data_IF_372177349830
#
_entry.id   IF_372177349830
#
_cell.length_a   1.000
_cell.length_b   1.000
_cell.length_c   1.000
_cell.angle_alpha   90.00
_cell.angle_beta   90.00
_cell.angle_gamma   90.00
#
_symmetry.space_group_name_H-M   'P 1'
#
loop_
_entity.id
_entity.type
_entity.pdbx_description
1 polymer ?
#
# COMPACT_ATOMS: atom_id res chain seq x y z
N UNK A 1 -11.74 47.53 -20.74
CA UNK A 1 -13.22 46.48 -21.27
C UNK A 1 -12.46 44.74 -20.51
N UNK A 2 -12.25 44.92 -19.91
CA UNK A 2 -11.33 43.55 -19.31
C UNK A 2 -12.53 42.21 -19.78
N UNK A 3 -12.35 41.54 -20.66
CA UNK A 3 -13.00 40.07 -20.34
C UNK A 3 -12.42 39.14 -18.96
N UNK A 4 -13.18 38.85 -18.21
CA UNK A 4 -12.93 37.99 -17.67
C UNK A 4 -13.28 36.52 -18.09
N UNK A 5 -12.72 35.84 -18.25
CA UNK A 5 -12.54 33.94 -18.39
C UNK A 5 -12.93 33.85 -17.28
N UNK A 6 -13.62 33.46 -16.89
CA UNK A 6 -14.14 32.28 -15.81
C UNK A 6 -14.22 31.22 -16.19
N UNK A 7 -13.03 30.34 -15.18
CA UNK A 7 -13.02 28.93 -15.76
C UNK A 7 -11.87 28.47 -15.00
N UNK A 8 -11.38 29.16 -13.94
CA UNK A 8 -9.79 28.53 -13.00
C UNK A 8 -10.55 27.94 -12.59
N UNK A 9 -10.49 26.10 -12.66
CA UNK A 9 -10.11 25.22 -12.11
C UNK A 9 -8.94 25.65 -11.11
N UNK A 10 -9.66 25.75 -9.72
CA UNK A 10 -8.49 26.15 -8.64
C UNK A 10 -7.19 24.50 -8.99
N UNK A 11 -6.80 24.24 -10.12
CA UNK A 11 -5.73 23.28 -9.71
C UNK A 11 -4.55 23.49 -8.97
N UNK A 12 -4.82 23.29 -7.62
CA UNK A 12 -3.48 23.67 -7.02
C UNK A 12 -2.07 23.20 -7.81
N UNK A 13 -1.59 24.59 -7.28
CA UNK A 13 -0.25 24.29 -8.65
C UNK A 13 0.62 23.37 -7.50
N UNK A 14 1.34 22.08 -8.60
CA UNK A 14 2.25 21.36 -8.19
C UNK A 14 3.47 21.02 -7.18
N UNK A 15 2.93 21.24 -6.24
CA UNK A 15 3.86 21.86 -4.72
C UNK A 15 5.03 20.86 -5.31
N UNK A 16 6.11 21.42 -4.49
CA UNK A 16 7.95 20.93 -4.82
C UNK A 16 7.34 20.13 -3.59
N UNK A 17 6.53 20.21 -2.44
CA UNK A 17 6.23 19.85 -0.97
C UNK A 17 5.99 18.25 -0.90
N UNK A 18 6.51 17.50 -0.51
CA UNK A 18 5.75 16.82 1.08
C UNK A 18 4.67 17.27 1.90
N UNK A 19 3.61 16.41 1.79
CA UNK A 19 2.65 17.55 2.06
C UNK A 19 1.86 16.43 3.70
N UNK A 20 1.24 16.53 4.69
CA UNK A 20 0.54 15.62 5.52
C UNK A 20 -0.53 16.47 5.92
N UNK A 21 -1.84 16.16 5.41
CA UNK A 21 -3.02 16.59 5.39
C UNK A 21 -3.90 15.61 6.60
N UNK A 22 -4.30 16.58 7.68
CA UNK A 22 -4.67 16.09 9.29
C UNK A 22 -6.63 16.45 8.82
N UNK A 23 -7.09 16.07 8.67
CA UNK A 23 -8.74 16.65 8.41
C UNK A 23 -9.34 16.09 9.69
N UNK A 24 -10.07 16.56 10.29
CA UNK A 24 -10.76 16.36 11.68
C UNK A 24 -12.63 16.71 11.56
N UNK A 25 -13.36 15.53 12.25
CA UNK A 25 -14.68 15.78 12.04
C UNK A 25 -15.03 14.72 11.34
N UNK A 26 -16.41 14.34 11.03
CA UNK A 26 -16.99 13.39 10.06
C UNK A 26 -16.64 13.98 8.63
N UNK A 27 -15.95 13.22 8.16
CA UNK A 27 -15.45 13.34 6.56
C UNK A 27 -15.92 12.50 6.01
N UNK A 28 -17.36 12.66 5.22
CA UNK A 28 -17.76 12.11 4.13
C UNK A 28 -16.94 10.38 4.02
N UNK A 29 -17.73 9.40 4.30
CA UNK A 29 -16.68 8.18 4.32
C UNK A 29 -16.60 7.93 3.34
N UNK A 30 -16.95 8.08 1.90
CA UNK A 30 -16.60 8.41 0.13
C UNK A 30 -15.59 8.94 0.12
N UNK A 31 -14.93 9.96 0.37
CA UNK A 31 -13.56 10.77 0.07
C UNK A 31 -12.40 9.75 0.59
N UNK A 32 -12.06 9.00 1.83
CA UNK A 32 -11.07 8.40 1.68
C UNK A 32 -10.94 7.51 2.26
N UNK A 33 -12.12 6.26 1.86
CA UNK A 33 -11.98 5.01 2.29
C UNK A 33 -12.60 4.55 3.64
N UNK A 34 -12.84 5.37 4.66
CA UNK A 34 -13.34 5.37 5.87
C UNK A 34 -14.60 4.24 5.46
N UNK A 35 -14.45 2.97 6.72
CA UNK A 35 -15.47 2.38 7.49
C UNK A 35 -15.82 2.70 8.28
N UNK A 36 -17.42 1.92 8.65
CA UNK A 36 -17.95 2.00 9.80
C UNK A 36 -17.18 1.27 11.35
N UNK A 37 -16.03 0.79 10.96
CA UNK A 37 -15.01 -0.21 11.57
C UNK A 37 -13.81 0.82 11.62
N UNK A 38 -13.79 1.66 11.31
CA UNK A 38 -12.47 2.69 10.99
C UNK A 38 -12.80 4.06 12.09
N UNK A 39 -11.66 4.18 13.09
CA UNK A 39 -11.75 5.41 13.89
C UNK A 39 -12.33 6.55 13.01
N UNK A 40 -13.14 7.84 13.65
CA UNK A 40 -13.51 8.89 13.05
C UNK A 40 -12.79 10.33 13.21
N UNK A 41 -12.12 10.33 14.36
CA UNK A 41 -11.81 11.34 15.08
C UNK A 41 -10.72 12.58 14.50
N UNK A 42 -10.03 11.69 13.15
CA UNK A 42 -9.25 12.21 11.95
C UNK A 42 -8.61 11.14 11.37
N UNK A 43 -8.91 12.22 10.02
CA UNK A 43 -8.17 10.88 8.84
C UNK A 43 -6.65 11.76 8.28
N UNK A 44 -5.95 11.15 8.05
CA UNK A 44 -4.48 11.62 7.37
C UNK A 44 -4.26 11.36 6.30
N UNK A 45 -3.93 12.33 5.43
CA UNK A 45 -3.65 11.77 4.09
C UNK A 45 -2.35 12.38 3.71
N UNK A 46 -1.06 11.79 2.88
CA UNK A 46 0.04 11.99 2.44
C UNK A 46 0.20 11.69 1.39
N UNK A 47 0.97 13.01 0.94
CA UNK A 47 1.32 13.48 -0.90
C UNK A 47 3.11 13.55 -0.90
N UNK A 48 3.38 13.06 -1.90
CA UNK A 48 4.73 13.44 -2.65
C UNK A 48 4.96 14.56 -3.34
N UNK A 49 5.78 15.05 -3.47
CA UNK A 49 6.37 16.55 -4.43
C UNK A 49 5.57 16.19 -6.00
N UNK A 50 4.70 16.93 -6.50
CA UNK A 50 4.43 16.99 -7.39
C UNK A 50 3.13 16.39 -7.57
N UNK A 51 2.20 15.58 -6.29
CA UNK A 51 1.29 15.55 -6.60
C UNK A 51 -0.03 16.18 -6.02
N UNK A 52 -0.96 15.85 -5.89
CA UNK A 52 -2.27 17.31 -6.13
C UNK A 52 -3.55 16.10 -5.58
N UNK A 53 -4.12 16.99 -4.53
CA UNK A 53 -5.24 16.27 -4.40
C UNK A 53 -6.95 17.12 -4.75
N UNK A 54 -7.81 16.41 -5.95
CA UNK A 54 -8.81 17.29 -6.63
C UNK A 54 -9.83 17.04 -5.20
N UNK A 55 -10.11 18.68 -4.80
CA UNK A 55 -10.52 18.62 -3.73
C UNK A 55 -12.01 18.82 -4.34
N UNK A 56 -13.22 18.11 -4.23
CA UNK A 56 -14.30 18.23 -4.81
C UNK A 56 -15.48 19.70 -4.47
N UNK A 57 -15.47 20.89 -5.19
CA UNK A 57 -15.65 22.19 -4.81
C UNK A 57 -17.50 21.93 -3.88
N UNK A 58 -18.02 20.81 -4.46
CA UNK A 58 -19.39 20.57 -3.80
C UNK A 58 -19.76 19.95 -2.76
N UNK A 59 -18.05 19.58 -2.07
CA UNK A 59 -18.52 19.18 -0.65
C UNK A 59 -17.47 20.02 0.29
N UNK A 60 -18.26 20.65 1.92
CA UNK A 60 -17.45 21.23 2.50
C UNK A 60 -15.87 20.25 2.73
N UNK A 61 -14.94 21.59 3.01
CA UNK A 61 -13.80 21.10 3.20
C UNK A 61 -14.18 20.91 4.90
N UNK A 62 -13.07 20.02 5.90
CA UNK A 62 -13.52 19.70 7.12
C UNK A 62 -12.94 21.48 7.41
N UNK A 63 -14.02 21.50 8.50
CA UNK A 63 -13.90 22.71 9.64
C UNK A 63 -12.29 23.00 9.86
N UNK A 64 -11.70 21.99 10.47
CA UNK A 64 -10.98 21.93 11.36
C UNK A 64 -9.50 20.81 10.53
N UNK A 65 -8.45 21.01 11.30
CA UNK A 65 -7.33 19.97 10.58
C UNK A 65 -5.89 20.82 10.82
N UNK A 66 -4.96 20.20 10.28
CA UNK A 66 -3.96 20.95 10.34
C UNK A 66 -2.98 20.22 8.73
N UNK A 67 -2.44 21.09 8.28
CA UNK A 67 -1.45 20.76 7.35
C UNK A 67 -0.01 21.33 7.41
N UNK A 68 0.35 20.30 7.28
CA UNK A 68 2.12 20.18 7.70
C UNK A 68 2.56 19.67 6.20
N UNK A 69 3.44 20.81 5.70
CA UNK A 69 3.83 21.03 4.53
C UNK A 69 5.27 21.08 4.22
N UNK A 70 6.54 20.44 3.85
CA UNK A 70 7.85 21.09 3.82
C UNK A 70 8.59 20.38 2.86
N UNK A 71 9.95 21.16 2.33
CA UNK A 71 10.13 21.16 1.13
C UNK A 71 11.25 20.15 1.23
N UNK A 72 11.81 19.09 0.45
CA UNK A 72 12.36 18.47 0.52
C UNK A 72 13.91 18.68 0.33
N UNK A 73 14.78 20.09 0.27
CA UNK A 73 15.66 20.43 0.95
C UNK A 73 15.83 20.82 2.30
N UNK A 74 13.97 20.86 3.29
CA UNK A 74 14.68 20.39 4.58
C UNK A 74 15.15 19.67 5.16
N UNK A 75 15.22 18.00 4.68
CA UNK A 75 15.69 16.82 4.79
C UNK A 75 16.80 16.22 4.47
N UNK A 76 17.22 17.07 3.09
CA UNK A 76 18.25 16.47 2.22
C UNK A 76 19.32 15.91 3.19
N UNK A 77 19.76 16.54 4.21
CA UNK A 77 20.74 15.96 5.19
C UNK A 77 21.15 15.28 6.47
N UNK A 78 19.77 15.18 6.63
CA UNK A 78 19.16 14.52 7.63
C UNK A 78 18.94 12.79 7.49
N UNK A 79 19.04 12.21 8.84
CA UNK A 79 18.22 10.56 8.65
C UNK A 79 16.78 10.55 7.87
N UNK A 80 15.80 11.58 7.83
CA UNK A 80 14.69 11.46 7.36
C UNK A 80 14.93 11.80 5.68
N UNK A 81 16.00 12.42 5.19
CA UNK A 81 15.95 12.58 4.16
C UNK A 81 16.18 11.22 3.48
N UNK A 82 17.15 10.30 4.05
CA UNK A 82 17.89 8.76 3.42
C UNK A 82 16.86 7.96 3.38
N UNK A 83 15.82 8.35 4.25
CA UNK A 83 14.49 7.28 4.75
C UNK A 83 13.19 7.30 4.57
N UNK A 84 12.96 8.82 3.64
CA UNK A 84 11.82 9.17 3.15
C UNK A 84 10.87 8.87 2.59
N UNK A 85 11.31 7.97 1.61
CA UNK A 85 11.20 6.97 1.03
C UNK A 85 10.45 5.56 0.96
N UNK A 86 10.94 4.98 2.29
CA UNK A 86 10.39 3.68 2.70
C UNK A 86 9.49 3.92 3.77
N UNK A 87 8.87 5.14 3.81
CA UNK A 87 7.25 5.44 4.02
C UNK A 87 6.17 5.19 2.88
N UNK A 88 6.24 3.88 2.63
CA UNK A 88 5.53 3.62 1.54
C UNK A 88 4.08 4.09 1.45
N UNK A 89 3.30 4.71 2.65
CA UNK A 89 2.02 5.41 2.41
C UNK A 89 2.39 6.98 1.82
N UNK A 90 3.18 7.48 1.79
CA UNK A 90 3.20 8.73 0.83
C UNK A 90 2.76 8.13 -0.88
N UNK A 91 2.93 6.95 -0.82
CA UNK A 91 2.29 6.40 -2.06
C UNK A 91 1.02 6.07 -2.42
N UNK A 92 0.18 5.95 -1.44
CA UNK A 92 -1.31 5.59 -1.17
C UNK A 92 -2.30 6.30 -1.43
N UNK A 93 -3.28 5.97 -2.44
CA UNK A 93 -4.23 6.62 -2.91
C UNK A 93 -5.04 7.20 -1.97
N UNK A 94 -5.87 8.46 -2.08
CA UNK A 94 -6.59 9.43 -1.00
C UNK A 94 -7.57 8.78 -0.48
N UNK A 95 -7.80 7.20 -1.10
CA UNK A 95 -9.35 6.14 -0.30
C UNK A 95 -8.45 5.58 0.66
N UNK A 96 -6.93 5.22 0.53
CA UNK A 96 -6.34 4.87 1.65
C UNK A 96 -5.42 5.25 2.76
N UNK A 97 -6.63 6.50 3.00
CA UNK A 97 -6.00 6.98 4.44
C UNK A 97 -6.01 6.62 5.54
N UNK A 98 -5.36 7.18 6.06
CA UNK A 98 -5.05 6.59 7.63
C UNK A 98 -6.00 7.38 8.43
N UNK A 99 -6.44 6.26 9.34
CA UNK A 99 -8.34 7.05 10.01
C UNK A 99 -7.35 6.87 11.73
N UNK A 100 -7.51 7.81 12.27
CA UNK A 100 -6.99 7.95 13.56
C UNK A 100 -7.94 7.69 14.81
N UNK A 101 -7.54 7.08 15.96
CA UNK A 101 -8.31 7.25 17.15
C UNK A 101 -8.03 8.55 17.84
N UNK A 102 -8.88 8.95 19.09
CA UNK A 102 -8.67 10.61 19.30
C UNK A 102 -7.27 10.46 19.95
N UNK A 103 -6.58 8.83 20.54
CA UNK A 103 -5.34 8.93 21.14
C UNK A 103 -3.94 9.19 20.27
N UNK A 104 -4.28 8.63 19.07
CA UNK A 104 -3.38 8.50 18.01
C UNK A 104 -3.39 10.14 17.35
N UNK A 105 -4.45 10.89 17.54
CA UNK A 105 -4.69 12.21 16.79
C UNK A 105 -4.19 12.58 17.58
N UNK A 106 -4.18 12.47 19.01
CA UNK A 106 -3.20 13.38 20.34
C UNK A 106 -2.10 13.25 19.74
N UNK A 107 -1.19 12.27 19.58
CA UNK A 107 0.21 11.89 19.18
C UNK A 107 0.42 12.72 18.32
N UNK A 108 -0.14 12.82 17.16
CA UNK A 108 0.32 13.32 15.92
C UNK A 108 0.12 14.65 16.27
N UNK A 109 -0.51 15.38 16.44
CA UNK A 109 -0.92 16.74 17.15
C UNK A 109 0.33 17.29 17.73
N UNK A 110 0.76 16.69 19.09
CA UNK A 110 1.99 16.67 19.62
C UNK A 110 3.10 16.95 18.72
N UNK A 111 3.31 15.96 17.66
CA UNK A 111 4.03 16.28 17.00
C UNK A 111 4.47 17.25 16.48
N UNK A 112 3.25 17.85 15.42
CA UNK A 112 3.41 19.31 14.93
C UNK A 112 3.11 20.36 15.69
N UNK A 113 2.66 20.28 16.86
CA UNK A 113 2.79 21.04 17.81
C UNK A 113 4.41 21.76 18.13
N UNK A 114 5.31 20.63 17.99
CA UNK A 114 6.27 20.76 18.43
C UNK A 114 7.22 21.59 17.51
N UNK A 115 6.79 21.18 16.08
CA UNK A 115 7.42 22.33 14.71
C UNK A 115 6.70 22.95 15.10
N UNK A 116 6.00 23.47 15.34
CA UNK A 116 5.17 25.03 15.42
C UNK A 116 5.87 25.68 16.55
N UNK A 117 6.20 25.00 17.62
CA UNK A 117 6.88 25.56 18.63
C UNK A 117 8.66 26.05 18.20
N UNK A 118 8.88 25.28 17.44
CA UNK A 118 10.11 25.33 16.63
C UNK A 118 10.64 26.28 15.66
N UNK A 119 9.51 26.34 15.23
CA UNK A 119 8.83 27.54 14.01
C UNK A 119 8.57 29.05 14.81
N UNK A 120 8.53 29.12 15.92
CA UNK A 120 8.28 30.63 16.62
C UNK A 120 9.52 31.02 17.42
N UNK A 121 10.24 30.29 17.48
CA UNK A 121 11.63 30.57 17.85
C UNK A 121 12.73 31.17 16.55
N UNK A 122 13.58 31.64 17.22
CA UNK A 122 14.66 32.21 16.05
C UNK A 122 15.23 30.53 15.62
N UNK A 123 14.97 30.91 13.79
CA UNK A 123 15.96 29.78 13.33
C UNK A 123 17.32 29.80 13.83
N UNK A 124 18.07 28.84 14.13
CA UNK A 124 19.43 28.46 14.31
C UNK A 124 19.75 27.28 13.48
N UNK A 125 21.37 27.05 13.68
CA UNK A 125 21.35 25.82 13.15
C UNK A 125 21.07 24.46 13.51
N UNK A 126 20.60 24.51 14.76
CA UNK A 126 20.05 23.37 14.99
C UNK A 126 18.13 22.90 14.66
N UNK A 127 17.88 24.08 14.15
CA UNK A 127 16.24 24.13 14.02
C UNK A 127 15.87 23.18 12.48
N UNK A 128 16.52 22.90 11.82
CA UNK A 128 16.43 22.03 10.78
C UNK A 128 16.49 20.54 11.32
N UNK A 129 17.77 20.50 11.85
CA UNK A 129 17.69 18.42 12.74
C UNK A 129 16.52 18.30 13.67
N UNK A 130 16.23 19.33 14.57
CA UNK A 130 14.86 19.27 15.70
C UNK A 130 13.90 18.87 14.20
N UNK A 131 13.45 20.00 13.82
CA UNK A 131 11.94 20.13 12.98
C UNK A 131 11.71 18.56 11.93
N UNK A 132 12.84 18.32 11.64
CA UNK A 132 13.33 16.92 10.82
C UNK A 132 12.82 15.66 11.54
N UNK A 133 13.50 16.11 13.00
CA UNK A 133 13.78 14.62 13.77
C UNK A 133 11.88 14.54 14.64
N UNK A 134 11.16 15.63 14.99
CA UNK A 134 9.43 15.61 15.19
C UNK A 134 9.05 15.30 14.03
N UNK A 135 9.09 15.48 12.57
CA UNK A 135 8.66 15.46 11.40
C UNK A 135 8.61 13.42 11.60
N UNK A 136 10.28 13.04 11.73
CA UNK A 136 10.61 11.48 11.12
C UNK A 136 9.67 10.52 12.45
N UNK A 137 9.54 11.42 13.54
CA UNK A 137 8.68 10.96 14.57
C UNK A 137 7.38 10.41 14.25
N UNK A 138 6.67 11.89 13.96
CA UNK A 138 5.11 11.48 13.26
C UNK A 138 5.16 10.61 12.62
N UNK A 139 5.81 9.92 11.40
CA UNK A 139 5.91 9.13 10.32
C UNK A 139 5.78 8.05 11.06
N UNK A 140 7.04 7.87 12.05
CA UNK A 140 7.11 6.50 12.52
C UNK A 140 5.74 5.61 13.61
N UNK A 141 4.81 7.39 13.77
CA UNK A 141 3.51 7.49 14.40
C UNK A 141 2.60 6.29 13.65
N UNK A 142 2.80 6.75 12.12
CA UNK A 142 2.05 6.90 11.43
C UNK A 142 2.13 5.19 10.63
N UNK A 143 3.19 4.94 10.97
CA UNK A 143 3.92 3.15 10.24
C UNK A 143 3.06 2.56 11.21
N UNK A 144 3.14 2.74 12.41
CA UNK A 144 2.66 2.07 13.59
C UNK A 144 0.46 1.96 14.09
N UNK A 145 -0.05 3.45 13.20
CA UNK A 145 -1.10 3.48 13.09
C UNK A 145 -1.32 2.71 11.75
N UNK A 146 -1.27 2.57 10.71
CA UNK A 146 -1.29 1.77 9.37
C UNK A 146 -1.21 0.42 9.63
N UNK A 147 -0.51 0.14 10.76
CA UNK A 147 -0.29 -1.60 11.11
C UNK A 147 -1.41 -2.03 11.81
N UNK A 148 -1.25 -0.98 12.94
CA UNK A 148 -3.20 -1.13 13.50
C UNK A 148 -4.39 -1.48 12.66
N UNK A 149 -4.43 0.14 11.59
CA UNK A 149 -5.53 -0.13 11.13
C UNK A 149 -5.51 -1.48 9.99
N UNK A 150 -4.20 -2.06 9.70
CA UNK A 150 -4.59 -3.37 8.94
C UNK A 150 -5.34 -4.28 9.62
N UNK A 151 -5.22 -4.43 11.01
CA UNK A 151 -5.13 -5.47 12.28
C UNK A 151 -6.52 -5.01 12.17
N UNK A 152 -7.34 -4.07 12.61
CA UNK A 152 -8.69 -3.36 12.57
C UNK A 152 -9.47 -3.54 11.50
N UNK A 153 -8.92 -3.92 10.13
CA UNK A 153 -9.62 -4.45 8.81
C UNK A 153 -9.59 -5.30 8.28
N UNK A 154 -9.23 -6.40 9.42
CA UNK A 154 -8.93 -8.07 9.39
C UNK A 154 -9.79 -8.73 8.14
N UNK A 155 -11.35 -8.00 7.95
CA UNK A 155 -12.35 -8.85 7.66
C UNK A 155 -12.41 -8.20 6.15
N UNK A 156 -11.86 -6.85 6.08
CA UNK A 156 -12.38 -5.86 4.38
C UNK A 156 -10.82 -6.54 4.00
N UNK A 157 -9.33 -6.94 4.12
CA UNK A 157 -8.38 -7.56 3.66
C UNK A 157 -8.49 -8.53 3.61
N UNK A 158 -9.28 -10.22 4.62
CA UNK A 158 -9.41 -11.19 4.18
C UNK A 158 -10.03 -10.94 2.22
N UNK A 159 -11.01 -10.22 2.32
CA UNK A 159 -11.84 -10.08 1.09
C UNK A 159 -11.05 -9.85 0.06
N UNK A 160 -9.96 -8.71 0.39
CA UNK A 160 -9.09 -8.51 -0.72
C UNK A 160 -8.46 -9.45 -1.27
N UNK A 161 -7.84 -10.48 -0.22
CA UNK A 161 -6.86 -11.63 -0.33
C UNK A 161 -7.77 -12.74 -1.18
N UNK A 162 -9.09 -13.25 -0.16
CA UNK A 162 -9.74 -13.36 -1.66
C UNK A 162 -9.72 -13.42 -3.08
N UNK A 163 -9.99 -12.25 -3.08
CA UNK A 163 -10.00 -11.59 -4.51
C UNK A 163 -8.85 -11.97 -5.48
N UNK A 164 -7.36 -11.36 -4.63
CA UNK A 164 -6.37 -11.86 -4.88
C UNK A 164 -5.91 -13.32 -5.71
N UNK A 165 -6.04 -14.19 -4.49
CA UNK A 165 -6.06 -15.47 -4.90
C UNK A 165 -7.07 -16.24 -6.15
N UNK A 166 -8.78 -15.51 -6.60
CA UNK A 166 -9.02 -15.50 -7.52
C UNK A 166 -8.03 -14.69 -8.72
N UNK A 167 -7.79 -13.83 -8.93
CA UNK A 167 -7.04 -12.94 -9.72
C UNK A 167 -5.72 -13.77 -10.48
N UNK A 168 -4.95 -14.43 -9.19
CA UNK A 168 -3.63 -15.22 -9.63
C UNK A 168 -4.37 -16.33 -10.42
N UNK A 169 -5.34 -17.13 -10.06
CA UNK A 169 -5.72 -18.40 -10.18
C UNK A 169 -6.03 -18.07 -11.67
N UNK A 170 -6.71 -17.09 -12.36
CA UNK A 170 -7.99 -17.08 -13.66
C UNK A 170 -6.40 -17.03 -14.45
N UNK A 171 -5.28 -15.96 -14.09
CA UNK A 171 -3.95 -15.19 -14.31
C UNK A 171 -3.22 -16.95 -14.70
N UNK A 172 -3.13 -17.51 -13.76
CA UNK A 172 -2.66 -19.13 -13.91
C UNK A 172 -2.91 -19.99 -15.16
N UNK A 173 -4.69 -20.39 -15.37
CA UNK A 173 -5.32 -20.41 -16.38
C UNK A 173 -5.43 -20.08 -17.46
N UNK A 174 -5.57 -18.04 -17.59
CA UNK A 174 -5.35 -18.01 -18.75
C UNK A 174 -3.98 -18.39 -20.14
N UNK A 175 -3.14 -18.90 -19.68
CA UNK A 175 -1.82 -19.19 -20.41
C UNK A 175 -1.28 -18.29 -20.80
N UNK A 176 -1.08 -17.29 -19.69
CA UNK A 176 -0.49 -16.25 -20.26
C UNK A 176 0.87 -16.89 -19.90
N UNK A 177 1.02 -17.42 -18.88
CA UNK A 177 2.39 -18.34 -18.62
C UNK A 177 3.26 -19.07 -19.25
N UNK A 178 2.75 -19.33 -20.64
CA UNK A 178 3.79 -20.17 -21.69
C UNK A 178 4.33 -19.38 -22.08
N UNK A 179 4.37 -17.42 -22.01
CA UNK A 179 5.31 -16.65 -22.74
C UNK A 179 6.23 -15.90 -21.12
N UNK A 180 6.17 -16.62 -20.42
CA UNK A 180 7.10 -16.11 -19.24
C UNK A 180 6.59 -15.04 -18.23
N UNK A 181 5.94 -14.83 -18.87
CA UNK A 181 5.08 -13.50 -17.75
C UNK A 181 4.50 -13.67 -16.30
N UNK A 182 5.24 -13.34 -14.73
CA UNK A 182 4.39 -13.52 -14.05
C UNK A 182 3.60 -12.12 -14.11
N UNK A 183 2.63 -12.49 -13.23
CA UNK A 183 1.46 -11.15 -12.96
C UNK A 183 2.47 -10.06 -11.57
N UNK A 184 3.00 -8.69 -12.38
CA UNK A 184 3.10 -8.07 -11.58
C UNK A 184 2.70 -7.18 -10.54
N UNK A 185 3.08 -6.31 -9.46
CA UNK A 185 2.64 -6.16 -8.13
C UNK A 185 1.31 -5.23 -9.11
N UNK A 186 1.75 -4.28 -9.74
CA UNK A 186 0.91 -3.37 -10.35
C UNK A 186 0.08 -3.28 -11.09
N UNK A 187 0.09 -4.61 -11.97
CA UNK A 187 -1.17 -5.37 -12.86
C UNK A 187 -2.44 -5.79 -11.56
N UNK A 188 -1.69 -6.31 -10.66
CA UNK A 188 -2.63 -7.08 -9.12
C UNK A 188 -3.76 -6.07 -8.69
N UNK A 189 -2.52 -4.93 -8.59
CA UNK A 189 -3.12 -3.41 -7.59
C UNK A 189 -4.41 -2.81 -8.36
N UNK A 190 -3.63 -2.78 -9.57
CA UNK A 190 -4.61 -2.35 -10.68
C UNK A 190 -6.19 -2.71 -10.69
N UNK A 191 -6.26 -4.11 -10.98
CA UNK A 191 -7.27 -4.55 -11.18
C UNK A 191 -8.66 -4.44 -9.58
N UNK A 192 -7.44 -4.75 -8.70
CA UNK A 192 -8.27 -4.31 -7.20
C UNK A 192 -8.68 -2.89 -6.91
N UNK A 193 -8.60 -2.07 -7.64
CA UNK A 193 -8.28 -0.68 -7.33
C UNK A 193 -7.83 -0.47 -6.64
N UNK A 194 -6.21 -0.77 -5.92
CA UNK A 194 -5.65 -0.27 -4.86
C UNK A 194 -3.91 0.54 -5.32
N UNK A 195 -3.32 1.36 -4.42
CA UNK A 195 -2.11 0.95 -5.54
C UNK A 195 -1.43 0.29 -5.19
N UNK A 196 -0.16 0.37 -5.29
CA UNK A 196 0.67 -0.80 -5.84
C UNK A 196 1.55 -0.75 -4.24
N UNK A 197 1.62 0.23 -3.63
CA UNK A 197 2.34 0.19 -2.32
C UNK A 197 1.65 -0.56 -1.11
N UNK A 198 0.22 0.40 -1.23
CA UNK A 198 -1.22 -0.38 -0.18
C UNK A 198 -1.12 -1.95 -0.32
N UNK A 199 -1.20 -2.42 -1.52
CA UNK A 199 -1.23 -3.73 -1.86
C UNK A 199 -0.42 -4.02 -1.45
N UNK A 200 1.33 -3.40 -1.63
CA UNK A 200 2.52 -4.80 -1.29
C UNK A 200 2.10 -4.47 0.35
N UNK A 201 2.08 -3.65 0.97
CA UNK A 201 2.25 -3.78 2.46
C UNK A 201 0.95 -4.69 3.05
N UNK A 202 -0.02 -4.37 2.49
CA UNK A 202 -0.91 -5.46 2.87
C UNK A 202 -0.44 -7.04 2.50
N UNK A 203 -0.14 -7.06 1.52
CA UNK A 203 -0.13 -8.19 1.15
C UNK A 203 1.29 -9.06 1.80
N UNK A 204 2.40 -8.03 2.57
CA UNK A 204 3.10 -8.54 3.51
C UNK A 204 2.89 -8.66 4.96
N UNK A 205 1.53 -8.00 5.03
CA UNK A 205 1.15 -7.48 6.31
C UNK A 205 0.31 -9.25 6.34
N UNK A 206 -0.44 -9.71 5.56
CA UNK A 206 -1.44 -10.74 5.44
C UNK A 206 -0.82 -12.35 5.66
N UNK A 207 0.34 -12.35 4.37
CA UNK A 207 0.98 -13.02 3.97
C UNK A 207 2.52 -13.70 4.60
N UNK A 208 3.13 -12.30 4.75
CA UNK A 208 4.38 -12.56 5.12
C UNK A 208 5.31 -12.22 3.55
N UNK A 209 4.85 -12.24 2.69
CA UNK A 209 5.13 -12.70 1.46
C UNK A 209 5.44 -11.58 0.47
N UNK A 210 6.21 -11.14 -0.67
CA UNK A 210 6.23 -10.09 -1.77
C UNK A 210 5.29 -11.02 -3.01
N UNK A 211 4.48 -10.33 -3.82
CA UNK A 211 3.90 -10.60 -5.05
C UNK A 211 4.34 -11.77 -5.79
N UNK A 212 5.53 -12.17 -6.01
CA UNK A 212 6.19 -13.14 -6.39
C UNK A 212 6.42 -14.50 -5.73
N UNK A 213 7.07 -14.31 -4.61
CA UNK A 213 6.64 -15.09 -3.79
C UNK A 213 5.48 -15.57 -3.29
N UNK A 214 4.65 -14.83 -3.30
CA UNK A 214 3.26 -15.55 -2.83
C UNK A 214 2.37 -15.81 -4.37
N UNK A 215 2.86 -15.73 -5.35
CA UNK A 215 2.51 -16.17 -6.65
C UNK A 215 2.93 -17.57 -7.21
N UNK A 216 3.98 -17.61 -6.67
CA UNK A 216 4.64 -19.24 -6.67
C UNK A 216 3.91 -20.38 -5.69
N UNK A 217 3.36 -19.49 -4.10
CA UNK A 217 3.13 -20.45 -3.94
C UNK A 217 1.71 -20.97 -3.86
N UNK A 218 0.74 -19.84 -5.04
CA UNK A 218 -0.27 -20.15 -5.36
C UNK A 218 -0.04 -21.40 -7.11
N UNK A 219 1.26 -21.08 -7.80
CA UNK A 219 1.08 -22.09 -8.41
C UNK A 219 1.16 -23.46 -8.30
N UNK A 220 1.91 -23.57 -7.15
CA UNK A 220 2.10 -24.79 -6.17
C UNK A 220 0.62 -25.55 -5.54
N UNK A 221 0.25 -24.33 -5.05
CA UNK A 221 -1.23 -24.80 -4.55
C UNK A 221 -2.00 -25.25 -5.75
N UNK A 222 -1.72 -24.85 -6.96
CA UNK A 222 -2.63 -25.19 -8.13
C UNK A 222 -1.70 -26.34 -8.45
N UNK A 223 -0.28 -26.97 -8.48
CA UNK A 223 0.07 -28.16 -9.04
C UNK A 223 -0.26 -29.44 -8.52
N UNK A 224 -0.25 -29.16 -6.87
CA UNK A 224 -1.23 -30.00 -5.87
C UNK A 224 -1.94 -30.46 -6.32
N UNK A 225 -2.84 -29.68 -6.45
CA UNK A 225 -4.54 -29.70 -7.05
C UNK A 225 -4.39 -30.59 -8.31
N UNK A 226 -3.51 -30.25 -9.58
CA UNK A 226 -3.88 -30.95 -10.74
C UNK A 226 -2.71 -32.09 -10.68
N UNK A 227 -2.22 -32.54 -9.64
CA UNK A 227 -1.05 -33.84 -9.60
C UNK A 227 -2.08 -35.07 -9.39
N UNK A 228 -3.46 -34.82 -8.34
CA UNK A 228 -3.78 -35.70 -8.34
C UNK A 228 -5.75 -35.64 -9.18
N UNK A 229 -5.73 -35.27 -10.21
CA UNK A 229 -6.31 -35.78 -11.37
C UNK A 229 -5.53 -36.86 -12.27
N UNK A 230 -5.83 -38.11 -12.33
CA UNK A 230 -5.15 -38.64 -12.84
C UNK A 230 -4.34 -38.77 -14.10
N UNK A 231 -5.59 -37.79 -14.79
CA UNK A 231 -5.74 -37.40 -16.61
C UNK A 231 -4.39 -36.34 -16.76
N UNK A 232 -3.78 -36.00 -15.63
CA UNK A 232 -2.65 -34.56 -15.93
C UNK A 232 -1.67 -35.69 -15.38
N UNK A 233 -0.31 -35.49 -16.49
CA UNK A 233 1.17 -35.69 -16.33
C UNK A 233 1.34 -34.82 -15.85
N UNK A 234 2.71 -35.20 -15.25
CA UNK A 234 3.76 -34.30 -14.57
C UNK A 234 3.98 -33.10 -15.87
N UNK A 235 4.42 -33.78 -17.05
CA UNK A 235 4.85 -33.14 -17.87
C UNK A 235 3.40 -31.38 -18.39
N UNK A 236 2.37 -32.37 -18.60
CA UNK A 236 1.15 -31.80 -18.70
C UNK A 236 1.33 -30.50 -17.31
N UNK A 237 1.23 -30.51 -16.20
CA UNK A 237 1.36 -29.72 -15.05
C UNK A 237 2.25 -28.78 -15.10
N UNK A 238 3.55 -29.46 -15.56
CA UNK A 238 4.91 -28.39 -15.63
C UNK A 238 4.09 -27.22 -17.17
N UNK A 239 4.03 -27.73 -18.09
CA UNK A 239 3.85 -26.74 -19.05
C UNK A 239 2.19 -26.07 -18.58
N UNK A 240 1.46 -26.33 -18.27
CA UNK A 240 0.07 -25.57 -17.81
C UNK A 240 0.91 -24.38 -16.60
N UNK A 241 1.28 -24.75 -15.98
CA UNK A 241 1.91 -23.85 -14.90
C UNK A 241 2.78 -22.69 -15.13
N UNK A 242 3.55 -23.16 -16.59
CA UNK A 242 4.43 -22.42 -17.24
C UNK A 242 6.07 -22.53 -16.82
N UNK A 243 5.99 -23.56 -15.84
CA UNK A 243 7.80 -23.55 -15.20
C UNK A 243 8.18 -24.14 -16.89
N UNK A 244 9.70 -23.96 -16.36
CA UNK A 244 10.61 -23.82 -18.14
C UNK A 244 10.66 -25.08 -18.37
N UNK A 245 10.62 -26.53 -17.36
CA UNK A 245 10.48 -27.88 -17.78
C UNK A 245 10.23 -28.61 -16.51
N UNK A 246 10.32 -29.99 -16.97
CA UNK A 246 9.89 -30.63 -15.81
C UNK A 246 10.83 -30.95 -14.50
N UNK A 247 12.43 -30.81 -14.69
CA UNK A 247 13.45 -31.17 -14.09
C UNK A 247 13.33 -29.78 -13.29
N UNK A 248 13.26 -28.83 -13.80
CA UNK A 248 13.48 -27.46 -12.59
C UNK A 248 11.97 -27.54 -11.68
N UNK A 249 10.62 -27.96 -12.28
CA UNK A 249 9.35 -28.28 -11.36
C UNK A 249 9.22 -29.14 -10.07
N UNK A 250 10.10 -30.62 -10.78
CA UNK A 250 10.26 -31.55 -9.94
C UNK A 250 11.52 -31.51 -8.83
N UNK A 251 12.52 -30.76 -8.98
CA UNK A 251 13.33 -29.89 -7.67
C UNK A 251 12.69 -29.07 -6.89
N UNK A 252 11.87 -28.45 -7.42
CA UNK A 252 11.09 -26.91 -6.91
C UNK A 252 9.93 -27.62 -5.66
N UNK A 253 9.07 -28.44 -6.37
CA UNK A 253 8.04 -29.14 -5.93
C UNK A 253 8.82 -29.96 -4.56
N UNK A 254 9.35 -30.86 -4.77
CA UNK A 254 10.53 -31.73 -3.59
C UNK A 254 10.73 -30.60 -2.94
N UNK A 255 11.65 -30.01 -3.23
CA UNK A 255 12.10 -28.35 -1.88
C UNK A 255 10.99 -28.30 -1.23
N UNK A 256 9.76 -28.30 -1.82
CA UNK A 256 9.06 -27.35 -0.88
C UNK A 256 7.85 -28.22 0.04
N UNK A 257 7.55 -29.53 -0.88
CA UNK A 257 6.63 -30.72 -0.45
C UNK A 257 7.66 -31.65 0.21
N UNK A 258 8.42 -32.16 0.25
CA UNK A 258 9.40 -33.10 0.72
C UNK A 258 9.57 -34.30 -0.26
N UNK A 259 8.51 -34.31 -0.88
CA UNK A 259 8.05 -35.43 -1.98
C UNK A 259 8.43 -35.49 -3.49
N UNK A 260 9.16 -36.03 -4.68
CA UNK A 260 8.90 -35.88 -5.79
C UNK A 260 7.15 -35.60 -6.20
N UNK A 261 6.91 -34.92 -7.06
CA UNK A 261 5.51 -35.13 -7.77
C UNK A 261 5.01 -36.42 -8.09
N UNK A 262 5.48 -37.22 -8.80
CA UNK A 262 4.94 -39.14 -9.08
C UNK A 262 4.62 -39.03 -7.79
N UNK A 263 5.29 -39.33 -6.48
CA UNK A 263 5.34 -39.58 -5.17
C UNK A 263 4.44 -39.13 -4.73
N UNK A 264 4.15 -37.47 -4.55
CA UNK A 264 3.29 -37.11 -3.94
C UNK A 264 1.46 -37.49 -4.61
N UNK A 265 1.40 -37.73 -5.84
CA UNK A 265 0.75 -38.26 -6.33
C UNK A 265 0.04 -40.15 -6.10
N UNK A 266 0.96 -40.50 -5.74
CA UNK A 266 0.72 -42.05 -4.61
C UNK A 266 0.67 -41.52 -3.59
N UNK A 267 0.96 -40.55 -2.97
CA UNK A 267 0.70 -40.67 -1.01
C UNK A 267 -0.50 -40.24 -1.13
N UNK A 268 -1.45 -39.92 -1.95
CA UNK A 268 -2.70 -39.61 -1.71
C UNK A 268 -3.71 -39.90 -2.34
N UNK A 269 -3.66 -41.21 -2.84
CA UNK A 269 -4.41 -41.95 -3.48
C UNK A 269 -4.45 -43.30 -2.86
#
# INVERSE_FOLDING_TARGET
TQSRSSAASDVYKRQDFYTILMMEGEIDDILYGRKYYDYSNASLVFLTPGESIKINKSKALPSKGWLLAFHPDLISQTSLGEHIKDYSFFFYNPEEALHLSQREKAKAVECICNIEEELRHAIDCHSQILISRYIELLLDHCNRFYERQFITRCEANKKIMKKTDVLLKDYILSGKLKYNTSPSLGYCAKILQLSSHYFNDLLKFESGKNIDEYFESKRLEMAKSMLLDSNNTVSVVTEKLGYPNIRYFSRLFKRITGVAPNNYRLSQN
#
